data_IF_465689028279
#
_entry.id   IF_465689028279
#
_cell.length_a   1.000
_cell.length_b   1.000
_cell.length_c   1.000
_cell.angle_alpha   90.00
_cell.angle_beta   90.00
_cell.angle_gamma   90.00
#
_symmetry.space_group_name_H-M   'P 1'
#
loop_
_entity.id
_entity.type
_entity.pdbx_description
1 polymer ?
#
# COMPACT_ATOMS: atom_id res chain seq x y z
N UNK A 1 19.09 -67.83 0.15
CA UNK A 1 18.53 -68.10 -1.18
C UNK A 1 17.18 -68.55 -1.46
N UNK A 2 16.57 -67.42 -2.20
CA UNK A 2 16.23 -66.67 -3.11
C UNK A 2 14.81 -65.89 -2.90
N UNK A 3 14.93 -64.64 -3.17
CA UNK A 3 14.07 -63.92 -2.58
C UNK A 3 13.15 -64.26 -4.47
N UNK A 4 11.73 -64.09 -4.40
CA UNK A 4 11.11 -63.83 -5.78
C UNK A 4 10.02 -62.79 -5.62
N UNK A 5 10.29 -61.28 -6.44
CA UNK A 5 9.59 -60.41 -6.52
C UNK A 5 9.87 -59.99 -8.00
N UNK A 6 8.98 -60.42 -8.96
CA UNK A 6 8.13 -60.17 -9.50
C UNK A 6 8.40 -59.33 -11.30
N UNK A 7 7.77 -59.91 -12.20
CA UNK A 7 8.14 -59.62 -13.48
C UNK A 7 6.97 -58.52 -13.84
N UNK A 8 7.73 -57.11 -14.05
CA UNK A 8 7.23 -56.64 -15.56
C UNK A 8 5.76 -56.04 -15.84
N UNK A 9 5.80 -54.79 -15.93
CA UNK A 9 5.05 -54.16 -17.29
C UNK A 9 3.74 -53.43 -17.28
N UNK A 10 3.31 -52.06 -17.95
CA UNK A 10 2.09 -51.89 -18.73
C UNK A 10 1.22 -50.62 -17.25
N UNK A 11 1.51 -49.42 -17.82
CA UNK A 11 1.82 -48.83 -19.43
C UNK A 11 1.80 -47.03 -18.87
N UNK A 12 2.50 -46.83 -19.58
CA UNK A 12 2.32 -45.58 -19.32
C UNK A 12 1.05 -44.51 -20.61
N UNK A 13 -0.26 -44.50 -19.88
CA UNK A 13 -0.78 -43.61 -20.51
C UNK A 13 -0.60 -42.45 -20.29
N UNK A 14 -0.69 -41.98 -21.70
CA UNK A 14 -0.64 -39.84 -21.81
C UNK A 14 -1.73 -39.30 -21.11
N UNK A 15 -1.11 -38.28 -20.47
CA UNK A 15 -1.25 -37.05 -20.26
C UNK A 15 -3.09 -36.47 -21.16
N UNK A 16 -3.89 -36.57 -20.40
CA UNK A 16 -4.82 -35.86 -20.70
C UNK A 16 -5.49 -34.57 -19.83
N UNK A 17 -4.26 -33.84 -19.83
CA UNK A 17 -4.58 -32.48 -19.37
C UNK A 17 -6.06 -31.92 -19.95
N UNK A 18 -6.78 -32.02 -19.91
CA UNK A 18 -8.20 -30.98 -19.64
C UNK A 18 -7.61 -29.90 -18.84
N UNK A 19 -7.26 -28.94 -19.97
CA UNK A 19 -6.82 -27.72 -19.85
C UNK A 19 -8.22 -26.84 -18.91
N UNK A 20 -9.03 -27.01 -17.95
CA UNK A 20 -9.23 -26.57 -16.93
C UNK A 20 -8.82 -25.03 -15.96
N UNK A 21 -8.60 -24.16 -17.76
CA UNK A 21 -8.09 -22.73 -17.45
C UNK A 21 -9.40 -22.14 -16.52
N UNK A 22 -10.19 -22.06 -15.50
CA UNK A 22 -10.35 -21.26 -14.45
C UNK A 22 -10.19 -21.56 -12.94
N UNK A 23 -9.30 -22.44 -12.16
CA UNK A 23 -9.46 -22.07 -10.76
C UNK A 23 -7.65 -21.84 -10.06
N UNK A 24 -7.39 -20.89 -10.61
CA UNK A 24 -6.45 -19.92 -9.58
C UNK A 24 -7.27 -20.24 -8.12
N UNK A 25 -7.21 -21.25 -7.92
CA UNK A 25 -7.72 -21.33 -5.98
C UNK A 25 -6.80 -21.41 -5.67
N UNK A 26 -5.85 -20.71 -5.33
CA UNK A 26 -4.77 -20.20 -4.29
C UNK A 26 -5.14 -18.93 -3.79
N UNK A 27 -5.83 -19.20 -2.10
CA UNK A 27 -6.11 -18.47 -1.31
C UNK A 27 -4.69 -16.93 -1.16
N UNK A 28 -5.22 -16.08 -1.22
CA UNK A 28 -4.43 -14.87 -1.35
C UNK A 28 -3.59 -15.28 -0.10
N UNK A 29 -2.42 -14.80 -0.04
CA UNK A 29 -1.36 -15.34 1.26
C UNK A 29 -1.17 -14.16 2.51
N UNK A 30 -2.20 -13.09 1.75
CA UNK A 30 -1.82 -12.15 3.19
C UNK A 30 -3.14 -11.48 3.32
N UNK A 31 -4.02 -11.75 2.67
CA UNK A 31 -5.55 -11.55 2.61
C UNK A 31 -6.36 -12.91 3.28
N UNK A 32 -5.93 -13.27 3.26
CA UNK A 32 -6.27 -15.09 3.81
C UNK A 32 -6.30 -15.06 5.37
N UNK A 33 -4.89 -14.34 5.73
CA UNK A 33 -4.88 -14.39 7.23
C UNK A 33 -5.79 -13.16 7.68
N UNK A 34 -6.22 -13.92 8.89
CA UNK A 34 -6.26 -13.23 10.14
C UNK A 34 -5.97 -11.73 10.39
N UNK A 35 -6.82 -10.91 10.14
CA UNK A 35 -6.86 -9.77 10.05
C UNK A 35 -6.86 -8.95 12.41
N UNK A 36 -5.63 -8.25 12.41
CA UNK A 36 -5.51 -8.13 14.15
C UNK A 36 -5.80 -6.60 14.01
N UNK A 37 -6.99 -5.51 14.96
CA UNK A 37 -7.48 -4.65 14.86
C UNK A 37 -6.35 -3.71 15.77
N UNK A 38 -5.42 -2.86 14.86
CA UNK A 38 -4.57 -1.68 15.93
C UNK A 38 -5.60 -1.39 16.85
N UNK A 39 -5.13 -1.44 18.63
CA UNK A 39 -6.19 -1.66 19.72
C UNK A 39 -5.44 0.13 20.38
N UNK A 40 -3.80 0.42 19.86
CA UNK A 40 -3.46 1.46 20.41
C UNK A 40 -2.45 2.18 19.27
N UNK A 41 -2.30 3.55 19.40
CA UNK A 41 -1.32 4.14 18.48
C UNK A 41 0.12 3.29 18.63
N UNK A 42 0.15 3.08 19.81
CA UNK A 42 1.93 2.56 20.22
C UNK A 42 2.23 1.64 19.64
N UNK A 43 1.65 0.76 19.09
CA UNK A 43 1.26 -0.23 18.17
C UNK A 43 2.18 -0.30 16.60
N UNK A 44 2.20 1.61 16.16
CA UNK A 44 2.89 1.95 15.40
C UNK A 44 4.19 2.26 15.33
N UNK A 45 5.03 1.23 15.59
CA UNK A 45 6.59 1.75 15.79
C UNK A 45 7.18 2.77 14.61
N UNK A 46 7.69 3.84 15.26
CA UNK A 46 8.35 4.84 14.94
C UNK A 46 9.06 4.57 13.36
N UNK A 47 9.15 5.46 12.20
CA UNK A 47 10.25 5.29 11.19
C UNK A 47 9.19 4.66 9.65
N UNK A 48 10.00 4.40 9.09
CA UNK A 48 9.77 3.81 7.74
C UNK A 48 9.33 2.59 7.55
N UNK A 49 7.88 2.20 6.77
CA UNK A 49 7.28 1.15 6.43
C UNK A 49 7.51 0.89 4.97
N UNK A 50 8.38 0.14 4.37
CA UNK A 50 8.06 0.03 3.19
C UNK A 50 6.45 -1.00 2.09
N UNK A 51 6.25 -0.04 1.53
CA UNK A 51 4.73 -0.85 0.35
C UNK A 51 5.60 -1.95 0.16
N UNK A 52 4.15 -2.49 0.20
CA UNK A 52 4.27 -4.43 -0.34
C UNK A 52 3.27 -4.40 -1.17
N UNK A 53 2.33 -3.97 -1.07
CA UNK A 53 0.83 -4.21 -2.48
C UNK A 53 -0.60 -3.25 -1.81
N UNK A 54 -1.40 -3.42 -2.99
CA UNK A 54 -2.41 -3.51 -2.19
C UNK A 54 -3.70 -4.56 -2.93
N UNK A 55 -4.61 -4.31 -2.14
CA UNK A 55 -6.12 -5.22 -2.37
C UNK A 55 -7.28 -4.76 -2.65
N UNK A 56 -7.06 -4.51 -4.01
CA UNK A 56 -8.69 -4.43 -5.03
C UNK A 56 -9.25 -5.12 -5.40
N UNK A 57 -10.48 -4.88 -5.03
CA UNK A 57 -11.77 -5.82 -5.52
C UNK A 57 -11.46 -7.37 -5.47
N UNK A 58 -11.47 -8.47 -5.75
CA UNK A 58 -11.35 -9.85 -6.20
C UNK A 58 -9.82 -10.10 -6.23
N UNK A 59 -8.83 -9.19 -6.32
CA UNK A 59 -7.52 -8.93 -6.64
C UNK A 59 -6.20 -9.85 -6.01
N UNK A 60 -5.62 -10.21 -5.88
CA UNK A 60 -4.97 -10.74 -4.15
C UNK A 60 -4.09 -9.67 -4.43
N UNK A 61 -3.70 -9.42 -3.23
CA UNK A 61 -2.55 -8.56 -2.70
C UNK A 61 -1.47 -8.28 -3.42
N UNK A 62 -1.26 -7.57 -4.06
CA UNK A 62 -0.47 -7.15 -5.63
C UNK A 62 1.09 -7.19 -4.57
N UNK A 63 2.15 -8.28 -4.32
CA UNK A 63 2.93 -8.03 -4.18
C UNK A 63 3.90 -7.10 -5.60
N UNK A 64 4.61 -6.00 -4.80
CA UNK A 64 5.20 -5.57 -5.31
C UNK A 64 6.51 -6.26 -6.44
N UNK A 65 6.63 -7.10 -7.46
CA UNK A 65 7.37 -7.63 -7.79
C UNK A 65 8.09 -6.62 -8.94
N UNK A 66 9.39 -6.75 -9.49
CA UNK A 66 10.29 -6.16 -10.06
C UNK A 66 9.57 -5.38 -11.74
N UNK A 67 8.43 -5.82 -11.93
CA UNK A 67 7.58 -5.44 -12.66
C UNK A 67 6.53 -4.10 -12.48
N UNK A 68 7.03 -3.46 -10.91
CA UNK A 68 6.19 -2.50 -10.39
C UNK A 68 7.61 -1.53 -10.48
N UNK A 69 8.21 -1.01 -11.25
CA UNK A 69 9.42 -0.31 -11.10
C UNK A 69 9.74 0.57 -10.10
N UNK A 70 8.73 2.07 -9.84
CA UNK A 70 8.62 2.44 -8.75
C UNK A 70 7.49 2.75 -7.63
N UNK A 71 7.21 1.51 -8.08
CA UNK A 71 6.18 0.80 -6.48
C UNK A 71 7.02 0.30 -5.35
N UNK A 72 8.34 -0.16 -5.83
CA UNK A 72 9.68 -0.30 -5.21
C UNK A 72 10.16 0.78 -3.81
N UNK A 73 9.63 1.82 -4.50
CA UNK A 73 10.28 2.93 -3.64
C UNK A 73 8.88 4.04 -2.72
N UNK A 74 7.79 3.44 -2.87
CA UNK A 74 6.52 3.73 -2.10
C UNK A 74 6.94 3.69 -0.89
N UNK A 75 6.76 4.42 0.25
CA UNK A 75 6.85 4.52 1.60
C UNK A 75 6.00 5.13 2.42
N UNK A 76 5.39 4.52 3.83
CA UNK A 76 5.17 5.47 4.72
C UNK A 76 6.08 5.91 5.55
N UNK A 77 5.93 6.78 6.09
CA UNK A 77 7.15 7.19 7.78
C UNK A 77 6.06 7.41 8.69
N UNK A 78 5.95 6.61 9.84
CA UNK A 78 5.45 7.52 11.15
C UNK A 78 6.36 8.19 12.15
N UNK A 79 5.66 9.51 11.78
CA UNK A 79 6.23 10.27 12.88
C UNK A 79 5.93 10.22 14.58
N UNK A 80 6.65 10.50 15.48
CA UNK A 80 5.91 10.55 17.07
C UNK A 80 7.06 11.34 17.85
N UNK A 81 6.49 12.78 18.02
CA UNK A 81 6.69 13.55 19.39
C UNK A 81 6.50 12.99 20.69
N UNK A 82 7.97 12.58 21.40
CA UNK A 82 7.44 11.90 22.42
C UNK A 82 6.64 10.27 22.33
N UNK A 83 5.50 9.93 22.85
CA UNK A 83 4.92 9.02 23.15
C UNK A 83 3.50 9.40 21.84
N UNK A 84 3.75 10.22 21.70
CA UNK A 84 2.33 10.68 20.56
C UNK A 84 2.66 10.82 19.25
N UNK A 85 1.62 10.04 18.56
CA UNK A 85 1.58 10.07 17.47
C UNK A 85 1.38 11.48 16.47
N UNK A 86 2.30 11.92 15.77
CA UNK A 86 2.19 13.12 15.20
C UNK A 86 1.37 13.22 14.05
N UNK A 87 2.16 12.06 13.27
CA UNK A 87 1.98 12.41 11.92
C UNK A 87 2.00 10.74 11.40
N UNK A 88 1.64 10.57 9.99
CA UNK A 88 1.91 9.38 9.48
C UNK A 88 2.17 10.42 7.74
N UNK A 89 3.22 10.30 6.91
CA UNK A 89 3.75 10.50 5.37
C UNK A 89 3.73 9.81 4.51
N UNK A 90 2.94 9.44 3.25
CA UNK A 90 3.25 8.30 2.35
C UNK A 90 3.76 9.03 1.04
N UNK A 91 4.47 8.37 0.48
CA UNK A 91 5.72 8.75 -0.48
C UNK A 91 5.11 8.04 -1.55
N UNK A 92 4.94 8.51 -2.15
CA UNK A 92 4.23 7.49 -3.70
C UNK A 92 4.73 8.20 -4.91
N UNK A 93 5.88 6.72 -5.39
CA UNK A 93 6.35 7.04 -6.87
C UNK A 93 5.41 6.87 -8.35
N UNK A 94 6.00 7.20 -8.99
CA UNK A 94 5.76 6.13 -10.23
C UNK A 94 6.77 7.01 -11.47
N UNK A 95 6.74 6.05 -12.44
CA UNK A 95 7.72 5.92 -13.46
C UNK A 95 7.34 7.14 -14.15
N UNK A 96 8.50 8.25 -15.01
CA UNK A 96 8.57 9.17 -15.50
C UNK A 96 9.89 9.45 -16.37
N UNK A 97 9.79 9.99 -17.67
CA UNK A 97 10.65 9.32 -18.71
C UNK A 97 11.41 11.04 -19.10
N UNK A 98 12.39 11.26 -17.88
CA UNK A 98 13.34 12.59 -18.34
C UNK A 98 14.67 12.47 -18.99
N UNK A 99 14.97 13.42 -19.84
CA UNK A 99 15.96 13.24 -20.47
C UNK A 99 16.49 11.53 -21.36
N UNK A 100 15.18 11.03 -21.84
CA UNK A 100 15.28 9.99 -22.27
C UNK A 100 15.80 8.62 -21.44
N UNK A 101 15.32 8.57 -19.95
CA UNK A 101 15.91 8.08 -19.08
C UNK A 101 14.32 7.66 -17.78
N UNK A 102 14.48 6.53 -17.65
CA UNK A 102 13.41 6.54 -17.29
C UNK A 102 13.33 6.53 -15.12
N UNK A 103 12.77 7.54 -14.99
CA UNK A 103 13.06 7.75 -13.35
C UNK A 103 12.00 7.82 -12.38
N UNK A 104 11.99 7.40 -11.48
CA UNK A 104 10.76 7.63 -10.30
C UNK A 104 10.74 8.87 -9.45
N UNK A 105 9.73 9.37 -10.08
CA UNK A 105 9.36 10.75 -9.36
C UNK A 105 7.84 10.61 -8.49
N UNK A 106 8.11 11.56 -7.22
CA UNK A 106 7.18 11.73 -6.95
C UNK A 106 6.21 12.20 -6.94
N UNK A 107 4.33 11.50 -7.07
CA UNK A 107 3.32 11.32 -7.72
C UNK A 107 2.88 12.76 -7.11
N UNK A 108 2.90 13.31 -5.70
CA UNK A 108 3.03 14.54 -5.11
C UNK A 108 3.78 15.71 -5.31
N UNK A 109 3.84 16.99 -4.71
CA UNK A 109 4.76 17.91 -4.55
C UNK A 109 5.66 17.55 -3.33
N UNK A 110 4.80 17.43 -2.47
CA UNK A 110 4.80 16.81 -1.43
C UNK A 110 4.25 15.40 -0.59
N UNK A 111 4.94 15.16 0.26
CA UNK A 111 4.68 13.56 1.00
C UNK A 111 2.87 13.91 1.57
N UNK A 112 2.06 13.06 1.02
CA UNK A 112 0.49 13.10 1.71
C UNK A 112 0.85 12.99 3.00
N UNK A 113 -0.17 13.76 3.76
CA UNK A 113 0.10 13.59 5.04
C UNK A 113 -1.19 13.29 5.82
N UNK A 114 -0.67 11.93 7.05
CA UNK A 114 -2.26 12.26 7.30
C UNK A 114 -1.88 12.35 8.79
N UNK A 115 -2.64 13.44 9.67
CA UNK A 115 -2.44 14.19 10.82
C UNK A 115 -3.72 14.36 11.57
N UNK A 116 -3.84 14.80 12.60
CA UNK A 116 -4.99 14.76 13.48
C UNK A 116 -5.68 13.30 13.77
N UNK A 117 -4.30 12.42 14.17
CA UNK A 117 -4.66 10.80 14.09
C UNK A 117 -5.25 10.13 15.33
N UNK A 118 -6.52 10.12 15.55
CA UNK A 118 -7.19 9.47 16.59
C UNK A 118 -8.10 7.80 16.63
N UNK A 119 -7.56 6.91 17.60
CA UNK A 119 -8.07 5.63 17.62
C UNK A 119 -9.17 6.41 18.45
N UNK A 120 -10.54 6.06 17.28
CA UNK A 120 -12.01 6.48 18.12
C UNK A 120 -12.68 5.02 18.29
N UNK A 121 -11.83 3.78 17.67
CA UNK A 121 -12.43 2.47 18.63
C UNK A 121 -11.20 1.55 18.03
N UNK A 122 -11.03 0.20 18.15
CA UNK A 122 -9.97 -0.81 17.83
C UNK A 122 -10.52 -0.84 16.10
N UNK A 123 -9.52 -0.96 15.87
CA UNK A 123 -9.38 -1.25 13.89
C UNK A 123 -9.63 0.27 13.23
N UNK A 124 -10.00 1.67 13.90
CA UNK A 124 -9.95 2.54 13.70
C UNK A 124 -10.07 3.89 13.41
N UNK A 125 -9.09 4.17 12.99
CA UNK A 125 -8.70 5.89 12.88
C UNK A 125 -9.27 6.69 12.33
N UNK A 126 -9.89 8.09 13.24
CA UNK A 126 -9.95 8.91 12.53
C UNK A 126 -8.98 10.16 12.40
N UNK A 127 -8.78 10.25 11.02
CA UNK A 127 -7.35 11.37 10.66
C UNK A 127 -8.32 12.15 9.47
N UNK A 128 -7.19 13.37 8.95
CA UNK A 128 -6.81 14.25 7.70
C UNK A 128 -6.23 13.97 7.50
N UNK A 129 -6.27 13.81 5.68
CA UNK A 129 -5.27 13.30 4.73
C UNK A 129 -5.20 14.77 4.04
N UNK A 130 -3.83 15.10 4.06
CA UNK A 130 -3.74 16.69 3.48
C UNK A 130 -2.76 16.51 2.11
N UNK A 131 -2.83 17.13 0.66
CA UNK A 131 -1.80 17.66 0.10
C UNK A 131 -0.87 18.92 0.08
N UNK A 132 0.15 18.84 0.17
CA UNK A 132 1.11 19.89 0.20
C UNK A 132 1.53 20.45 -1.46
N UNK A 133 1.39 22.02 -0.97
CA UNK A 133 1.48 22.26 -2.55
C UNK A 133 2.17 23.63 -2.24
N UNK A 134 3.33 24.34 -2.68
CA UNK A 134 3.35 26.16 -3.07
C UNK A 134 2.23 26.66 -3.81
N UNK A 135 2.07 27.75 -3.00
CA UNK A 135 1.07 28.29 -3.52
C UNK A 135 1.75 29.95 -3.68
N UNK A 136 1.86 30.19 -5.09
CA UNK A 136 2.64 31.38 -5.33
C UNK A 136 1.45 32.94 -5.63
N UNK A 137 2.46 33.70 -4.73
CA UNK A 137 1.94 34.61 -4.25
C UNK A 137 2.41 35.57 -5.00
N UNK A 138 1.50 36.86 -5.54
CA UNK A 138 1.82 37.47 -6.52
C UNK A 138 1.70 39.06 -5.90
N UNK A 139 2.60 39.91 -6.83
CA UNK A 139 2.20 41.57 -6.62
C UNK A 139 0.93 42.07 -7.24
N UNK A 140 0.73 43.38 -7.31
CA UNK A 140 -0.03 44.03 -7.89
C UNK A 140 -0.36 44.56 -9.48
N UNK A 141 0.85 43.63 -10.18
CA UNK A 141 1.17 43.33 -11.46
C UNK A 141 1.18 41.83 -12.05
N UNK A 142 0.73 41.16 -10.97
CA UNK A 142 0.71 39.70 -11.67
C UNK A 142 1.55 39.20 -11.69
N UNK A 143 3.04 39.39 -10.98
CA UNK A 143 4.33 38.92 -11.50
C UNK A 143 4.39 37.94 -9.65
N UNK A 144 4.95 36.61 -9.64
CA UNK A 144 5.09 35.73 -8.46
C UNK A 144 6.47 36.47 -7.87
N UNK A 145 6.37 36.59 -7.10
CA UNK A 145 7.22 37.43 -5.94
C UNK A 145 7.62 36.22 -4.35
N UNK A 146 6.61 35.06 -4.35
CA UNK A 146 7.06 33.95 -3.48
C UNK A 146 6.34 32.87 -3.78
N UNK A 147 6.66 32.02 -3.34
CA UNK A 147 5.72 30.70 -3.15
C UNK A 147 5.88 30.26 -1.39
N UNK A 148 4.41 30.11 -1.27
CA UNK A 148 4.77 29.55 0.37
C UNK A 148 3.84 28.14 0.29
N UNK A 149 4.34 27.58 1.68
CA UNK A 149 3.58 26.38 1.39
C UNK A 149 2.29 26.31 2.16
N UNK A 150 1.22 25.54 1.54
CA UNK A 150 -0.08 25.36 1.67
C UNK A 150 -0.38 23.68 1.94
N UNK A 151 -1.42 23.80 2.18
CA UNK A 151 -2.17 22.48 2.76
C UNK A 151 -3.58 22.78 2.07
N UNK A 152 -3.91 21.34 1.53
CA UNK A 152 -4.86 20.99 0.96
C UNK A 152 -5.47 19.78 1.63
N UNK A 153 -7.12 19.76 2.42
CA UNK A 153 -7.56 18.55 2.72
C UNK A 153 -7.96 17.72 1.53
N UNK A 154 -7.77 16.28 1.27
CA UNK A 154 -7.84 15.69 0.16
C UNK A 154 -9.28 14.89 0.79
N UNK A 155 -8.86 13.86 2.12
CA UNK A 155 -9.92 13.41 2.63
C UNK A 155 -9.66 13.57 4.81
N UNK A 156 -11.01 13.78 4.74
CA UNK A 156 -11.18 13.81 6.51
C UNK A 156 -12.00 12.84 7.01
N UNK A 157 -12.28 11.99 7.63
CA UNK A 157 -12.44 10.88 8.33
C UNK A 157 -11.85 9.90 8.79
N UNK A 158 -13.25 8.66 9.47
CA UNK A 158 -12.31 7.21 9.77
C UNK A 158 -12.04 5.90 8.66
N UNK A 159 -10.77 5.50 8.75
CA UNK A 159 -10.14 4.66 8.16
C UNK A 159 -10.02 3.43 8.79
N UNK A 160 -9.97 1.71 8.47
CA UNK A 160 -9.70 1.15 9.03
C UNK A 160 -8.26 1.04 8.81
N UNK A 161 -7.58 0.51 10.09
CA UNK A 161 -6.16 0.12 10.08
C UNK A 161 -5.69 -0.90 10.99
N UNK A 162 -5.20 -1.60 10.91
CA UNK A 162 -4.67 -3.06 11.67
C UNK A 162 -3.19 -3.02 10.97
N UNK A 163 -3.12 -4.63 11.41
CA UNK A 163 -2.19 -5.98 11.17
C UNK A 163 -2.79 -6.73 9.99
N UNK A 164 -2.51 -7.24 9.14
CA UNK A 164 -2.99 -8.52 8.85
C UNK A 164 -1.69 -9.18 7.88
N UNK A 165 -1.19 -10.99 8.10
CA UNK A 165 -0.36 -11.31 7.68
C UNK A 165 1.31 -10.60 8.58
N UNK A 166 1.56 -9.94 9.48
CA UNK A 166 2.45 -9.19 10.04
C UNK A 166 2.96 -7.66 9.03
N UNK A 167 1.92 -7.36 8.29
CA UNK A 167 2.03 -6.20 7.29
C UNK A 167 1.34 -4.80 8.05
N UNK A 168 1.43 -4.00 8.07
CA UNK A 168 0.66 -2.69 8.68
C UNK A 168 -0.72 -2.44 6.80
N UNK A 169 -2.26 -2.84 7.58
CA UNK A 169 -2.85 -3.03 6.47
C UNK A 169 -3.67 -1.06 6.93
N UNK A 170 -3.94 -0.59 6.01
CA UNK A 170 -4.73 0.63 6.18
C UNK A 170 -5.42 0.71 4.83
N UNK A 171 -6.67 1.48 5.38
CA UNK A 171 -7.58 1.87 4.16
C UNK A 171 -7.22 2.77 3.22
N UNK A 172 -7.74 2.55 1.87
CA UNK A 172 -6.57 3.99 0.72
C UNK A 172 -7.43 4.91 1.12
N UNK A 173 -6.91 5.50 1.17
CA UNK A 173 -7.04 7.38 0.98
C UNK A 173 -6.02 8.19 0.94
N UNK A 174 -4.69 7.47 0.38
CA UNK A 174 -3.41 7.98 0.62
C UNK A 174 -2.83 7.85 -0.75
N UNK A 175 -3.14 6.96 -1.51
CA UNK A 175 -2.79 6.59 -3.10
C UNK A 175 -3.60 7.55 -4.02
N UNK A 176 -2.96 7.67 -5.56
CA UNK A 176 -3.62 8.58 -6.47
C UNK A 176 -4.72 7.51 -6.88
N UNK A 177 -4.87 6.28 -6.35
CA UNK A 177 -5.90 5.40 -7.06
C UNK A 177 -7.43 5.80 -6.97
N UNK A 178 -7.89 5.66 -8.13
CA UNK A 178 -9.75 6.11 -8.65
C UNK A 178 -10.41 5.12 -8.06
N UNK A 179 -11.27 5.28 -6.77
CA UNK A 179 -11.63 4.49 -5.99
C UNK A 179 -13.40 4.18 -6.61
N UNK A 180 -13.79 2.78 -7.17
CA UNK A 180 -15.27 2.83 -8.05
C UNK A 180 -16.09 3.30 -6.51
N UNK A 181 -17.13 3.35 -6.93
CA UNK A 181 -18.06 3.54 -5.71
C UNK A 181 -18.61 2.27 -4.71
N UNK A 182 -18.14 2.54 -3.22
CA UNK A 182 -18.63 1.32 -2.60
C UNK A 182 -17.15 0.39 -2.45
N UNK A 183 -16.18 0.74 -3.52
CA UNK A 183 -14.84 -0.17 -3.78
C UNK A 183 -14.53 0.33 -1.95
N UNK A 184 -14.21 -1.01 -1.06
CA UNK A 184 -12.37 -0.65 -0.22
C UNK A 184 -11.57 -1.33 -1.03
N UNK A 185 -10.09 -0.32 -0.52
CA UNK A 185 -8.70 -0.69 -1.00
C UNK A 185 -8.33 -0.80 -0.19
N UNK A 186 -7.17 -1.23 0.29
CA UNK A 186 -6.04 -1.70 1.37
C UNK A 186 -4.82 -1.80 0.91
N UNK A 187 -4.64 -0.52 1.05
CA UNK A 187 -2.60 -0.84 0.98
C UNK A 187 -1.56 -1.90 2.39
N UNK A 188 -0.83 -2.18 2.23
CA UNK A 188 0.25 -3.31 2.86
C UNK A 188 1.60 -2.65 3.03
N UNK A 189 1.90 -2.76 4.29
CA UNK A 189 3.23 -2.11 4.49
C UNK A 189 4.13 -2.68 5.47
N UNK A 190 5.61 -3.04 4.93
CA UNK A 190 6.21 -4.20 6.20
C UNK A 190 7.11 -3.00 6.96
N UNK A 191 7.45 -2.85 8.01
CA UNK A 191 8.10 -2.22 8.67
C UNK A 191 9.71 -3.14 8.32
N UNK A 192 10.61 -1.71 8.04
CA UNK A 192 12.25 -2.06 7.74
C UNK A 192 12.76 -2.13 8.93
#
# INVERSE_FOLDING_TARGET
MKKIIAILLGGIALASCSSDDNKSSSNDPIFSQPYTELTNLDELVTGKYQYVGNKIGDRKVGLVTDAAKCKGSDHLVVHRTGAVLDSITYNNYRPEIIDKKEECLSIFAFPRLMQKNELVSPGYLSTSVDDGYLQPIFNDEGVVVRREYRRKNHYGGKLEIGFQAGYLRIEDRLSDYKRLNGEKVYLYFKKN
#
